data_IF_864337183565
#
_entry.id   IF_864337183565
#
_cell.length_a   1.000
_cell.length_b   1.000
_cell.length_c   1.000
_cell.angle_alpha   90.00
_cell.angle_beta   90.00
_cell.angle_gamma   90.00
#
_symmetry.space_group_name_H-M   'P 1'
#
loop_
_entity.id
_entity.type
_entity.pdbx_description
1 polymer ?
#
# COMPACT_ATOMS: atom_id res chain seq x y z
N UNK A 1 36.40 -16.02 32.29
CA UNK A 1 36.36 -17.77 31.95
C UNK A 1 34.88 -18.27 31.79
N UNK A 2 34.35 -18.40 33.13
CA UNK A 2 32.67 -18.73 33.59
C UNK A 2 31.93 -18.23 32.40
N UNK A 3 31.83 -16.77 32.92
CA UNK A 3 31.02 -16.12 31.59
C UNK A 3 31.11 -16.45 30.53
N UNK A 4 31.89 -16.12 29.61
CA UNK A 4 32.20 -17.03 28.18
C UNK A 4 31.43 -18.16 27.62
N UNK A 5 32.14 -19.12 28.73
CA UNK A 5 31.27 -20.89 28.90
C UNK A 5 30.07 -20.32 28.64
N UNK A 6 29.25 -20.13 29.71
CA UNK A 6 28.19 -19.69 30.16
C UNK A 6 27.16 -18.73 28.62
N UNK A 7 28.29 -18.23 27.94
CA UNK A 7 27.77 -17.18 26.77
C UNK A 7 27.67 -18.28 25.31
N UNK A 8 28.49 -18.65 25.44
CA UNK A 8 28.65 -20.25 24.31
C UNK A 8 27.46 -20.97 24.43
N UNK A 9 27.31 -21.25 26.11
CA UNK A 9 26.36 -22.78 26.43
C UNK A 9 24.76 -22.15 25.74
N UNK A 10 24.37 -20.41 26.10
CA UNK A 10 23.11 -20.04 25.84
C UNK A 10 22.66 -19.74 24.15
N UNK A 11 23.89 -19.18 23.52
CA UNK A 11 23.82 -19.11 22.02
C UNK A 11 23.90 -20.14 21.73
N UNK A 12 24.71 -21.73 22.20
CA UNK A 12 24.48 -22.76 21.34
C UNK A 12 23.16 -24.09 21.81
N UNK A 13 22.31 -23.37 22.93
CA UNK A 13 20.76 -23.83 23.17
C UNK A 13 19.88 -22.80 22.12
N UNK A 14 20.36 -21.89 21.18
CA UNK A 14 19.03 -20.86 20.51
C UNK A 14 19.41 -22.13 19.18
N UNK A 15 21.24 -22.42 18.77
CA UNK A 15 21.86 -22.88 17.49
C UNK A 15 21.00 -24.49 18.00
N UNK A 16 21.28 -25.36 19.14
CA UNK A 16 20.95 -26.81 18.67
C UNK A 16 18.98 -27.02 18.49
N UNK A 17 18.41 -25.94 18.58
CA UNK A 17 16.98 -25.97 18.64
C UNK A 17 16.79 -25.36 16.88
N UNK A 18 17.65 -24.71 16.81
CA UNK A 18 17.61 -24.39 15.04
C UNK A 18 17.87 -25.41 14.29
N UNK A 19 18.27 -26.62 14.55
CA UNK A 19 19.33 -27.45 13.39
C UNK A 19 20.83 -27.23 13.19
N UNK A 20 22.04 -28.21 13.79
CA UNK A 20 23.17 -27.34 12.99
C UNK A 20 23.72 -26.93 11.99
N UNK A 21 22.95 -27.42 11.34
CA UNK A 21 23.53 -26.61 9.71
C UNK A 21 22.93 -25.37 9.45
N UNK A 22 22.13 -25.17 9.47
CA UNK A 22 21.47 -23.50 9.46
C UNK A 22 22.04 -22.69 10.90
N UNK A 23 22.26 -23.18 11.74
CA UNK A 23 23.07 -22.60 12.99
C UNK A 23 24.53 -22.09 12.93
N UNK A 24 25.47 -23.17 12.00
CA UNK A 24 26.58 -22.81 11.64
C UNK A 24 26.61 -21.87 10.21
N UNK A 25 25.68 -21.75 9.82
CA UNK A 25 26.16 -20.80 8.91
C UNK A 25 25.49 -19.78 8.84
N UNK A 26 24.69 -19.14 9.67
CA UNK A 26 24.33 -17.86 10.74
C UNK A 26 25.31 -17.36 11.26
N UNK A 27 25.89 -18.22 12.16
CA UNK A 27 27.16 -18.05 12.77
C UNK A 27 28.46 -17.62 12.16
N UNK A 28 28.56 -18.74 11.10
CA UNK A 28 29.72 -17.85 9.81
C UNK A 28 29.38 -16.48 9.22
N UNK A 29 28.01 -16.44 8.89
CA UNK A 29 27.92 -15.14 8.41
C UNK A 29 27.88 -13.81 8.94
N UNK A 30 27.45 -14.17 10.36
CA UNK A 30 27.04 -12.89 11.42
C UNK A 30 27.85 -12.68 11.99
N UNK A 31 28.57 -13.82 12.34
CA UNK A 31 30.01 -13.53 13.48
C UNK A 31 29.18 -13.99 15.06
N UNK A 32 29.81 -14.19 15.89
CA UNK A 32 29.73 -14.43 17.11
C UNK A 32 29.31 -13.69 17.87
N UNK A 33 29.42 -12.69 17.91
CA UNK A 33 29.53 -11.00 18.47
C UNK A 33 28.24 -10.02 18.39
N UNK A 34 27.85 -10.64 17.00
CA UNK A 34 26.29 -9.73 16.59
C UNK A 34 25.04 -10.60 16.90
N UNK A 35 25.09 -11.77 16.90
CA UNK A 35 24.43 -12.93 17.09
C UNK A 35 23.91 -13.13 18.41
N UNK A 36 25.21 -12.94 19.39
CA UNK A 36 25.08 -12.89 20.79
C UNK A 36 24.16 -11.74 21.33
N UNK A 37 25.39 -10.53 21.02
CA UNK A 37 24.42 -9.23 21.04
C UNK A 37 23.11 -9.42 20.80
N UNK A 38 22.30 -9.40 19.89
CA UNK A 38 21.29 -9.62 19.70
C UNK A 38 20.24 -10.57 20.42
N UNK A 39 20.31 -11.94 20.41
CA UNK A 39 20.15 -12.85 21.67
C UNK A 39 20.10 -12.59 22.86
N UNK A 40 21.00 -12.21 23.41
CA UNK A 40 20.65 -11.55 24.90
C UNK A 40 19.77 -9.90 25.12
N UNK A 41 19.71 -9.70 24.06
CA UNK A 41 18.39 -8.06 24.34
C UNK A 41 17.45 -8.65 24.06
N UNK A 42 16.96 -10.04 23.07
CA UNK A 42 15.78 -10.24 22.53
C UNK A 42 15.04 -11.56 23.25
N UNK A 43 13.44 -12.05 23.25
CA UNK A 43 13.09 -13.25 24.04
C UNK A 43 13.83 -14.38 22.24
N UNK A 44 14.13 -15.44 23.00
CA UNK A 44 14.86 -16.41 22.13
C UNK A 44 13.77 -17.42 21.38
N UNK A 45 12.32 -17.15 22.22
CA UNK A 45 11.22 -17.73 21.51
C UNK A 45 10.87 -16.96 19.94
N UNK A 46 10.57 -15.65 19.95
CA UNK A 46 10.82 -14.83 18.65
C UNK A 46 11.82 -15.26 18.18
N UNK A 47 13.23 -15.04 18.15
CA UNK A 47 14.21 -15.11 17.38
C UNK A 47 14.43 -16.79 16.78
N UNK A 48 13.84 -17.63 17.55
CA UNK A 48 13.38 -19.02 16.82
C UNK A 48 12.14 -19.19 16.05
N UNK A 49 11.30 -18.23 16.17
CA UNK A 49 10.26 -18.46 15.70
C UNK A 49 10.41 -17.63 13.96
N UNK A 50 10.78 -16.34 14.32
CA UNK A 50 11.39 -15.79 12.84
C UNK A 50 12.18 -16.51 11.81
N UNK A 51 13.32 -17.76 12.69
CA UNK A 51 14.18 -17.98 12.19
C UNK A 51 13.76 -18.95 11.51
N UNK A 52 12.59 -19.94 11.94
CA UNK A 52 12.05 -21.34 11.12
C UNK A 52 11.36 -20.53 10.20
N UNK A 53 10.45 -19.57 10.09
CA UNK A 53 9.57 -19.02 9.15
C UNK A 53 9.85 -18.25 7.88
N UNK A 54 11.47 -17.98 8.14
CA UNK A 54 12.52 -17.41 6.90
C UNK A 54 13.50 -18.19 6.16
N UNK A 55 13.70 -17.85 4.96
CA UNK A 55 14.91 -18.45 4.58
C UNK A 55 16.39 -17.74 5.41
N UNK A 56 17.54 -18.55 5.04
CA UNK A 56 18.54 -18.09 5.60
C UNK A 56 18.82 -17.02 5.38
N UNK A 57 18.76 -16.54 3.69
CA UNK A 57 19.30 -15.63 2.98
C UNK A 57 18.46 -14.42 3.38
N UNK A 58 16.73 -14.26 3.71
CA UNK A 58 16.39 -13.09 4.16
C UNK A 58 17.14 -13.06 6.24
N UNK A 59 17.45 -13.90 6.76
CA UNK A 59 17.85 -13.82 7.73
C UNK A 59 18.77 -12.69 7.59
N UNK A 60 19.90 -13.29 7.02
CA UNK A 60 21.32 -12.71 7.17
C UNK A 60 21.01 -11.22 6.50
N UNK A 61 20.18 -10.95 5.84
CA UNK A 61 20.10 -9.32 5.20
C UNK A 61 19.65 -8.82 6.37
N UNK A 62 18.90 -9.35 7.26
CA UNK A 62 17.81 -8.84 7.80
C UNK A 62 18.07 -7.95 9.41
N UNK A 63 19.30 -9.24 9.46
CA UNK A 63 19.80 -8.78 10.82
C UNK A 63 21.15 -8.07 10.46
N UNK A 64 22.13 -7.55 9.04
CA UNK A 64 23.00 -7.19 8.75
C UNK A 64 22.90 -5.66 8.20
N UNK A 65 21.63 -5.71 8.01
CA UNK A 65 20.92 -4.17 6.98
C UNK A 65 20.37 -2.83 8.01
N UNK A 66 20.19 -3.66 8.94
CA UNK A 66 19.11 -3.30 10.02
C UNK A 66 19.99 -2.86 11.00
N UNK A 67 20.13 -1.96 11.59
CA UNK A 67 20.33 -1.09 12.90
C UNK A 67 20.66 -1.94 13.88
N UNK A 68 21.65 -2.77 14.93
CA UNK A 68 21.13 -3.45 16.34
C UNK A 68 20.07 -3.25 16.39
N UNK A 69 19.88 -1.46 16.82
CA UNK A 69 19.07 -1.23 17.82
C UNK A 69 17.89 -1.46 17.58
N UNK A 70 17.61 -0.62 16.05
CA UNK A 70 16.03 -0.76 15.60
C UNK A 70 15.62 -1.96 15.55
N UNK A 71 16.53 -3.20 15.38
CA UNK A 71 15.99 -4.91 15.37
C UNK A 71 15.45 -5.05 16.52
N UNK A 72 16.40 -4.67 17.74
CA UNK A 72 16.27 -5.35 18.60
C UNK A 72 14.63 -4.79 19.35
N UNK A 73 14.50 -3.68 18.85
CA UNK A 73 12.99 -2.69 19.39
C UNK A 73 12.08 -3.47 18.10
N UNK A 74 12.21 -3.92 17.31
CA UNK A 74 11.60 -4.35 16.43
C UNK A 74 11.42 -5.64 16.63
N UNK A 75 11.79 -6.98 16.95
CA UNK A 75 11.68 -8.05 17.57
C UNK A 75 11.27 -8.18 18.91
N UNK A 76 11.08 -6.78 19.50
CA UNK A 76 10.65 -7.07 21.21
C UNK A 76 9.66 -6.51 21.02
N UNK A 77 8.84 -5.75 19.99
CA UNK A 77 7.67 -4.66 19.91
C UNK A 77 6.51 -5.45 19.30
N UNK A 78 6.95 -5.88 17.80
CA UNK A 78 6.06 -6.51 16.63
C UNK A 78 5.94 -8.38 16.83
N UNK A 79 4.63 -8.49 17.02
CA UNK A 79 4.97 -10.33 16.49
C UNK A 79 5.51 -10.94 16.09
N UNK A 80 5.88 -11.90 16.19
CA UNK A 80 6.85 -12.83 15.46
C UNK A 80 6.27 -13.18 13.78
N UNK A 81 5.36 -13.47 14.11
CA UNK A 81 4.11 -13.49 12.87
C UNK A 81 4.41 -12.41 11.88
N UNK A 82 4.08 -11.23 12.54
CA UNK A 82 3.81 -10.66 11.68
C UNK A 82 5.15 -9.88 11.09
N UNK A 83 6.62 -9.74 11.81
CA UNK A 83 7.85 -9.43 11.14
C UNK A 83 7.88 -10.34 10.14
N UNK A 84 7.56 -12.28 10.46
CA UNK A 84 7.82 -12.81 8.74
C UNK A 84 6.64 -12.50 8.03
N UNK A 85 5.63 -12.58 7.98
CA UNK A 85 5.05 -11.70 7.25
C UNK A 85 5.21 -10.79 5.93
N UNK A 86 6.01 -9.55 6.63
CA UNK A 86 6.19 -8.56 5.89
C UNK A 86 7.81 -9.18 5.18
N UNK A 87 8.50 -9.73 6.02
CA UNK A 87 9.77 -10.18 5.54
C UNK A 87 10.08 -11.18 4.30
N UNK A 88 8.54 -11.60 3.81
CA UNK A 88 8.14 -12.70 2.94
C UNK A 88 7.41 -11.96 2.01
N UNK A 89 6.95 -11.16 2.28
CA UNK A 89 5.73 -10.26 1.49
C UNK A 89 6.10 -8.63 0.76
N UNK A 90 7.32 -8.10 1.11
CA UNK A 90 7.68 -6.87 0.96
C UNK A 90 8.89 -7.19 0.56
N UNK A 91 9.83 -6.27 -0.67
CA UNK A 91 11.21 -5.77 -0.79
C UNK A 91 11.80 -6.08 0.29
N UNK A 92 13.23 -6.60 0.26
CA UNK A 92 14.50 -6.40 1.26
C UNK A 92 14.70 -5.02 1.37
N UNK A 93 14.47 -4.49 0.41
CA UNK A 93 15.13 -3.27 0.22
C UNK A 93 13.95 -1.68 1.27
N UNK A 94 12.86 -2.40 0.83
CA UNK A 94 11.86 -1.61 1.45
C UNK A 94 11.58 -1.49 2.39
N UNK A 95 11.57 -3.29 3.30
CA UNK A 95 11.62 -3.47 4.23
C UNK A 95 12.29 -2.94 5.39
N UNK A 96 13.65 -2.50 5.17
CA UNK A 96 14.57 -1.74 5.17
C UNK A 96 14.34 -0.46 5.74
N UNK A 97 13.92 -0.14 4.30
CA UNK A 97 13.82 1.53 4.79
C UNK A 97 11.87 2.13 5.48
N UNK A 98 11.35 1.24 5.93
CA UNK A 98 10.00 1.09 6.59
C UNK A 98 10.63 0.60 8.39
N UNK A 99 11.46 -0.02 8.24
CA UNK A 99 12.02 -0.72 9.61
C UNK A 99 12.37 0.78 10.31
N UNK A 100 13.48 1.35 9.47
CA UNK A 100 14.12 2.55 9.88
C UNK A 100 13.47 4.30 9.86
N UNK A 101 12.21 4.00 9.38
CA UNK A 101 11.82 5.04 9.12
C UNK A 101 10.13 5.10 10.33
N UNK A 102 9.75 3.85 10.46
CA UNK A 102 8.54 3.78 11.08
C UNK A 102 9.03 2.99 12.74
N UNK A 103 8.39 3.71 13.28
CA UNK A 103 8.36 3.14 14.44
C UNK A 103 7.63 1.86 14.77
N UNK A 104 8.72 1.01 15.45
CA UNK A 104 8.05 -0.39 15.31
C UNK A 104 6.80 -0.90 16.23
N UNK A 105 6.28 0.18 17.35
CA UNK A 105 5.13 0.34 17.99
C UNK A 105 4.16 0.31 16.76
N UNK A 106 4.09 1.26 16.05
CA UNK A 106 3.54 1.66 14.88
C UNK A 106 3.22 0.68 13.80
N UNK A 107 3.83 -0.02 13.44
CA UNK A 107 4.18 -1.37 12.51
C UNK A 107 3.12 -2.70 13.32
N UNK A 108 3.42 -2.90 14.49
CA UNK A 108 2.76 -3.85 15.31
C UNK A 108 0.85 -3.05 15.52
N UNK A 109 0.64 -1.76 15.76
CA UNK A 109 -0.74 -1.34 15.53
C UNK A 109 -1.33 -1.77 14.47
N UNK A 110 -0.21 -1.45 13.15
CA UNK A 110 -1.02 -1.49 12.30
C UNK A 110 -1.82 -2.66 11.59
N UNK A 111 -0.41 -3.51 12.26
CA UNK A 111 -0.90 -5.37 11.67
C UNK A 111 -2.03 -5.84 12.58
N UNK A 112 -2.33 -5.23 13.68
CA UNK A 112 -3.25 -5.76 14.77
C UNK A 112 -4.45 -5.20 14.16
N UNK A 113 -4.78 -4.01 14.02
CA UNK A 113 -5.95 -3.36 14.00
C UNK A 113 -6.25 -2.89 12.36
N UNK A 114 -5.68 -2.95 11.27
CA UNK A 114 -5.42 -3.22 10.11
C UNK A 114 -5.46 -4.41 9.37
N UNK A 115 -4.93 -5.19 9.42
CA UNK A 115 -4.16 -6.43 8.53
C UNK A 115 -3.16 -5.63 8.44
N UNK A 116 -2.21 -6.96 8.15
CA UNK A 116 -1.07 -6.90 7.46
C UNK A 116 -0.89 -6.68 5.96
N UNK A 117 -2.21 -7.72 5.70
CA UNK A 117 -2.02 -7.51 3.77
C UNK A 117 -3.06 -6.26 3.42
N UNK A 118 -3.83 -4.94 4.35
CA UNK A 118 -3.70 -3.97 4.01
C UNK A 118 -2.91 -3.22 3.70
N UNK A 119 -2.14 -3.55 4.92
CA UNK A 119 -0.71 -2.62 4.81
C UNK A 119 0.04 -3.03 3.92
N UNK A 120 0.45 -4.18 3.52
CA UNK A 120 1.61 -4.57 2.92
C UNK A 120 0.59 -4.14 0.84
N UNK A 121 -0.65 -4.02 1.04
CA UNK A 121 -1.36 -3.82 -0.50
C UNK A 121 -1.08 -2.45 -0.40
N UNK A 122 -1.29 -1.27 0.41
CA UNK A 122 -1.00 0.03 0.39
C UNK A 122 0.19 0.45 -0.04
N UNK A 123 1.49 -0.19 0.88
CA UNK A 123 2.52 -0.47 0.48
C UNK A 123 3.05 -0.70 -0.90
N UNK A 124 2.25 -1.46 -1.82
CA UNK A 124 3.15 -2.08 -2.89
C UNK A 124 1.93 -1.12 -3.80
N UNK A 125 0.93 -1.06 -3.81
CA UNK A 125 0.31 0.13 -4.61
C UNK A 125 0.51 1.93 -4.78
N UNK A 126 1.03 2.21 -3.62
CA UNK A 126 1.26 3.45 -3.22
C UNK A 126 2.95 3.51 -3.39
N UNK A 127 3.79 2.66 -3.09
CA UNK A 127 5.05 2.86 -2.92
C UNK A 127 5.86 3.22 -2.09
N UNK A 128 6.74 2.58 -1.35
CA UNK A 128 7.18 2.46 -0.22
C UNK A 128 7.70 4.21 0.52
N UNK A 129 8.48 4.73 -0.37
CA UNK A 129 9.04 5.85 -0.11
C UNK A 129 7.46 7.01 -0.18
N UNK A 130 6.52 7.04 -0.87
CA UNK A 130 5.38 7.92 -0.88
C UNK A 130 4.72 7.30 0.46
N UNK A 131 4.73 6.32 0.56
CA UNK A 131 4.16 5.79 1.55
C UNK A 131 4.15 6.23 3.18
N UNK A 132 5.67 6.62 3.73
CA UNK A 132 7.06 6.78 4.70
C UNK A 132 6.07 8.31 4.73
N UNK A 133 6.62 9.36 3.04
CA UNK A 133 5.99 10.56 3.32
C UNK A 133 4.55 11.12 3.70
N UNK A 134 3.68 10.22 3.25
CA UNK A 134 2.67 9.84 3.72
C UNK A 134 1.76 9.91 5.37
N UNK A 135 2.81 9.46 5.89
CA UNK A 135 2.37 8.53 7.75
C UNK A 135 2.95 9.55 8.04
N UNK A 136 4.07 10.29 7.82
CA UNK A 136 5.35 11.80 8.17
C UNK A 136 3.93 12.69 8.29
N UNK A 137 3.86 13.10 6.73
CA UNK A 137 2.49 14.05 6.41
C UNK A 137 0.98 14.23 7.22
N UNK A 138 0.72 13.38 7.34
CA UNK A 138 -1.17 12.38 7.82
C UNK A 138 -0.77 12.30 8.81
N UNK A 139 0.14 11.50 9.50
CA UNK A 139 0.21 11.20 10.98
C UNK A 139 -0.23 9.47 10.86
N UNK A 140 0.88 8.81 11.85
CA UNK A 140 0.30 7.15 11.56
C UNK A 140 -1.03 7.02 12.27
N UNK A 141 -1.04 7.99 13.21
CA UNK A 141 -2.63 7.22 13.89
C UNK A 141 -4.04 7.77 12.94
N UNK A 142 -3.88 9.16 12.10
CA UNK A 142 -4.79 9.67 11.47
C UNK A 142 -5.09 8.10 10.15
N UNK A 143 -3.94 7.74 9.85
CA UNK A 143 -3.66 6.15 8.62
C UNK A 143 -4.46 5.32 8.96
N UNK A 144 -4.18 4.71 10.33
CA UNK A 144 -4.54 3.73 11.19
C UNK A 144 -6.46 3.93 11.18
N UNK A 145 -6.90 4.64 11.55
CA UNK A 145 -7.93 5.03 11.68
C UNK A 145 -8.72 5.31 10.23
N UNK A 146 -8.34 5.94 9.00
CA UNK A 146 -8.81 6.08 7.58
C UNK A 146 -8.91 4.69 7.46
N UNK A 147 -7.84 3.88 7.85
CA UNK A 147 -8.08 2.41 7.01
C UNK A 147 -8.76 1.57 7.91
N UNK A 148 -9.41 1.80 9.05
CA UNK A 148 -10.68 1.29 9.82
C UNK A 148 -11.59 1.45 9.09
N UNK A 149 -12.08 2.68 8.84
CA UNK A 149 -13.65 3.13 8.56
C UNK A 149 -13.75 3.36 6.54
N UNK A 150 -12.88 3.12 5.75
CA UNK A 150 -12.34 3.25 4.34
C UNK A 150 -11.89 1.72 4.20
N UNK A 151 -12.33 0.51 3.38
CA UNK A 151 -11.55 -0.22 2.51
C UNK A 151 -9.89 0.35 1.63
N UNK A 152 -9.18 -0.37 1.72
CA UNK A 152 -8.16 -0.30 0.84
C UNK A 152 -7.90 -0.07 -0.81
N UNK A 153 -8.90 -0.52 -1.05
CA UNK A 153 -9.05 -0.31 -2.77
C UNK A 153 -10.30 0.96 -3.23
N UNK A 154 -10.75 1.51 -2.18
CA UNK A 154 -11.18 2.96 -2.00
C UNK A 154 -10.41 3.94 -1.82
N UNK A 155 -9.45 3.97 -0.97
CA UNK A 155 -8.40 4.70 -0.45
C UNK A 155 -7.15 4.48 -1.49
N UNK A 156 -6.39 3.65 -2.25
CA UNK A 156 -5.41 3.68 -2.71
C UNK A 156 -5.80 4.76 -4.01
N UNK A 157 -6.57 4.56 -5.11
CA UNK A 157 -7.04 5.59 -5.79
C UNK A 157 -6.80 7.17 -5.42
N UNK A 158 -7.40 7.83 -4.44
CA UNK A 158 -7.21 9.03 -3.55
C UNK A 158 -5.60 9.73 -3.04
N UNK A 159 -5.27 8.33 -2.53
CA UNK A 159 -4.02 8.26 -1.97
C UNK A 159 -2.78 8.90 -3.17
N UNK A 160 -3.18 7.98 -4.18
CA UNK A 160 -2.46 8.17 -5.72
C UNK A 160 -2.39 9.97 -6.18
N UNK A 161 -3.98 10.06 -6.47
CA UNK A 161 -4.32 11.53 -6.79
C UNK A 161 -3.56 12.12 -5.73
N UNK A 162 -3.28 12.17 -4.88
CA UNK A 162 -3.14 13.17 -3.45
C UNK A 162 -1.12 13.16 -3.59
N UNK A 163 -0.75 14.27 -3.53
CA UNK A 163 0.86 14.44 -2.72
C UNK A 163 0.69 14.05 -1.47
N UNK A 164 1.62 13.51 -0.81
CA UNK A 164 2.19 13.72 0.81
C UNK A 164 1.84 15.23 1.51
N UNK A 165 2.48 15.80 0.73
CA UNK A 165 1.95 17.24 1.67
C UNK A 165 0.74 17.61 1.06
N UNK A 166 -0.15 17.14 -0.01
CA UNK A 166 -1.66 17.83 -0.15
C UNK A 166 -2.32 16.95 0.86
N UNK A 167 -2.13 15.49 0.98
CA UNK A 167 -2.84 14.89 2.20
C UNK A 167 -2.84 15.23 3.49
N UNK A 168 -1.59 15.71 3.73
CA UNK A 168 -1.33 16.54 5.17
C UNK A 168 -2.08 18.47 5.44
N UNK A 169 -1.80 18.56 4.25
CA UNK A 169 -2.89 19.84 4.43
C UNK A 169 -4.23 19.28 4.50
N UNK A 170 -4.94 18.49 3.75
CA UNK A 170 -5.91 18.18 3.91
C UNK A 170 -6.17 18.03 5.30
N UNK A 171 -5.56 16.70 5.93
CA UNK A 171 -6.28 16.29 7.69
C UNK A 171 -5.67 17.53 8.22
N UNK A 172 -5.24 18.80 7.99
CA UNK A 172 -4.52 20.01 8.85
C UNK A 172 -5.96 20.96 8.97
N UNK A 173 -6.85 20.71 7.64
CA UNK A 173 -7.58 21.73 7.60
C UNK A 173 -8.82 21.28 7.35
N UNK A 174 -9.37 20.29 7.47
CA UNK A 174 -10.68 19.41 7.21
C UNK A 174 -10.45 18.53 8.19
N UNK A 175 -9.63 17.48 8.78
CA UNK A 175 -9.99 16.67 9.42
C UNK A 175 -9.58 15.21 8.74
N UNK A 176 -9.47 13.86 8.90
CA UNK A 176 -9.43 13.07 8.49
C UNK A 176 -10.94 12.57 8.33
N UNK A 177 -11.54 13.02 8.72
CA UNK A 177 -13.26 12.80 8.32
C UNK A 177 -14.06 12.77 7.87
N UNK A 178 -13.67 13.90 6.60
CA UNK A 178 -14.39 14.66 5.64
C UNK A 178 -13.88 13.17 4.50
N UNK A 179 -12.69 12.90 4.62
CA UNK A 179 -12.66 12.05 3.03
C UNK A 179 -13.65 10.46 3.24
N UNK A 180 -13.79 9.74 4.40
CA UNK A 180 -14.64 8.64 4.52
C UNK A 180 -16.26 9.25 4.06
N UNK A 181 -16.80 10.52 4.57
CA UNK A 181 -17.68 11.02 4.05
C UNK A 181 -17.92 11.53 2.55
N UNK A 182 -17.13 12.02 2.08
CA UNK A 182 -16.64 12.40 0.58
C UNK A 182 -16.92 10.63 -0.50
N UNK A 183 -16.21 9.99 -0.33
CA UNK A 183 -16.09 8.92 -0.45
C UNK A 183 -17.62 8.03 -0.59
N UNK A 184 -18.14 8.08 0.53
CA UNK A 184 -20.12 7.66 1.17
C UNK A 184 -20.95 8.67 0.21
N UNK A 185 -20.53 9.50 -0.01
CA UNK A 185 -21.63 10.76 -0.79
C UNK A 185 -20.89 10.83 -2.40
N UNK A 186 -19.67 10.67 -2.87
CA UNK A 186 -19.49 11.17 -4.16
C UNK A 186 -19.14 9.33 -4.62
N UNK A 187 -18.80 8.48 -4.30
CA UNK A 187 -18.16 7.63 -4.57
C UNK A 187 -16.82 7.86 -5.19
N UNK A 188 -15.69 6.93 -4.88
CA UNK A 188 -14.01 6.85 -5.19
C UNK A 188 -14.15 7.60 -7.05
N UNK A 189 -14.78 7.30 -7.42
CA UNK A 189 -14.77 7.79 -8.62
C UNK A 189 -15.19 9.36 -9.30
N UNK A 190 -16.25 9.90 -8.85
CA UNK A 190 -16.70 11.13 -8.47
C UNK A 190 -15.94 11.88 -7.54
N UNK A 191 -15.09 11.92 -6.62
CA UNK A 191 -14.27 12.08 -5.73
C UNK A 191 -12.81 12.54 -6.31
N UNK A 192 -12.59 11.71 -7.23
CA UNK A 192 -11.23 12.25 -8.10
C UNK A 192 -11.72 12.96 -9.27
N UNK A 193 -12.77 12.64 -9.67
CA UNK A 193 -13.23 13.53 -10.49
C UNK A 193 -13.12 15.42 -10.33
N UNK A 194 -14.03 15.57 -9.15
CA UNK A 194 -13.81 16.44 -8.17
C UNK A 194 -11.81 16.94 -7.77
N UNK A 195 -11.60 16.43 -7.53
CA UNK A 195 -9.94 16.10 -6.89
C UNK A 195 -9.26 17.35 -8.16
N UNK A 196 -9.27 16.68 -9.70
CA UNK A 196 -8.93 16.92 -10.75
C UNK A 196 -9.34 18.23 -11.33
N UNK A 197 -10.66 18.36 -11.13
CA UNK A 197 -11.30 19.53 -12.23
C UNK A 197 -11.10 20.90 -12.01
N UNK A 198 -10.93 21.37 -10.53
CA UNK A 198 -10.60 22.44 -9.82
C UNK A 198 -8.64 22.43 -9.78
N UNK A 199 -8.28 20.91 -9.30
CA UNK A 199 -7.28 21.41 -8.69
C UNK A 199 -7.31 21.51 -7.42
N UNK A 200 -6.08 20.38 -6.38
CA UNK A 200 -6.39 20.49 -4.93
C UNK A 200 -6.67 22.35 -4.23
N UNK A 201 -5.99 22.88 -4.34
CA UNK A 201 -5.45 24.25 -3.49
C UNK A 201 -7.46 25.04 -4.43
N UNK A 202 -7.75 25.22 -5.14
CA UNK A 202 -9.43 25.24 -5.22
C UNK A 202 -10.42 24.39 -4.57
N UNK A 203 -10.30 23.16 -4.71
CA UNK A 203 -11.41 22.18 -3.95
C UNK A 203 -11.40 22.58 -2.91
N UNK A 204 -9.74 22.49 -1.82
CA UNK A 204 -10.16 23.08 -0.26
C UNK A 204 -10.61 24.75 -0.03
N UNK A 205 -10.07 25.24 -0.75
CA UNK A 205 -11.08 26.53 -0.52
C UNK A 205 -12.19 26.71 -0.91
N UNK A 206 -12.89 25.85 -2.02
CA UNK A 206 -14.18 25.61 -2.20
C UNK A 206 -15.30 25.14 -0.80
N UNK A 207 -14.07 23.88 0.16
CA UNK A 207 -14.67 23.36 1.23
C UNK A 207 -14.64 23.72 2.21
N UNK A 208 -13.49 24.77 2.19
CA UNK A 208 -13.75 25.77 3.06
C UNK A 208 -14.66 27.06 3.62
N UNK A 209 -15.25 27.27 2.12
CA UNK A 209 -16.03 28.29 2.14
C UNK A 209 -17.87 27.80 2.20
N UNK A 210 -18.23 26.14 1.74
CA UNK A 210 -18.96 25.61 1.72
C UNK A 210 -19.59 24.93 3.27
N UNK A 211 -18.61 24.18 3.18
CA UNK A 211 -18.65 23.54 4.44
C UNK A 211 -18.60 21.97 3.70
N UNK A 212 -18.73 21.32 4.49
CA UNK A 212 -18.76 19.62 3.94
C UNK A 212 -20.24 19.46 3.61
N UNK A 213 -20.95 19.42 4.68
CA UNK A 213 -22.78 19.04 4.41
C UNK A 213 -23.21 19.99 3.38
N UNK A 214 -23.07 20.93 2.89
CA UNK A 214 -23.82 21.79 2.06
C UNK A 214 -22.84 21.63 0.47
N UNK A 215 -21.60 21.51 0.59
CA UNK A 215 -20.92 20.68 -0.81
C UNK A 215 -21.83 19.27 -1.10
N UNK A 216 -21.83 18.40 0.01
CA UNK A 216 -22.63 17.27 -0.38
C UNK A 216 -24.35 17.75 -0.93
N UNK A 217 -24.94 18.41 -0.67
CA UNK A 217 -26.09 18.94 -0.58
C UNK A 217 -26.27 19.26 -2.42
N UNK A 218 -25.26 20.62 -2.07
CA UNK A 218 -25.52 20.93 -3.57
C UNK A 218 -24.93 20.38 -4.55
N UNK A 219 -23.96 19.25 -4.27
CA UNK A 219 -23.92 18.29 -5.55
C UNK A 219 -25.01 17.50 -5.63
N UNK A 220 -25.87 16.83 -4.78
CA UNK A 220 -26.92 16.76 -5.05
C UNK A 220 -28.19 17.48 -5.41
N UNK A 221 -28.17 18.44 -5.38
CA UNK A 221 -28.70 19.54 -5.70
C UNK A 221 -29.05 19.37 -7.58
N UNK A 222 -27.38 19.62 -7.70
CA UNK A 222 -27.11 20.08 -8.95
C UNK A 222 -27.52 18.92 -9.74
N UNK A 223 -27.09 17.79 -9.37
CA UNK A 223 -27.18 16.74 -10.06
C UNK A 223 -28.85 15.94 -10.30
N UNK A 224 -29.53 17.00 -9.61
CA UNK A 224 -30.61 16.67 -10.42
C UNK A 224 -31.54 18.01 -11.36
N UNK A 225 -30.45 18.89 -11.49
CA UNK A 225 -31.06 19.99 -12.43
C UNK A 225 -30.82 19.61 -13.94
N UNK A 226 -31.44 20.24 -14.30
CA UNK A 226 -31.50 20.22 -16.30
C UNK A 226 -31.12 21.62 -16.44
N UNK A 227 -29.24 20.99 -16.62
CA UNK A 227 -28.44 22.35 -16.65
C UNK A 227 -28.50 22.64 -18.55
N UNK A 228 -28.47 23.88 -18.55
CA UNK A 228 -28.17 23.95 -20.36
C UNK A 228 -26.98 23.78 -20.07
N UNK A 229 -26.35 22.82 -21.15
CA UNK A 229 -24.92 22.38 -21.42
C UNK A 229 -24.01 23.42 -21.83
N UNK A 230 -22.90 23.30 -21.18
CA UNK A 230 -21.55 24.44 -22.07
C UNK A 230 -21.30 23.88 -22.79
N UNK A 231 -21.25 25.49 -23.50
CA UNK A 231 -20.89 25.12 -24.91
C UNK A 231 -19.19 24.77 -24.68
N UNK A 232 -18.97 23.58 -25.45
CA UNK A 232 -18.02 22.49 -24.90
C UNK A 232 -16.63 23.53 -25.76
N UNK A 233 -15.96 23.92 -25.28
CA UNK A 233 -14.66 24.67 -25.68
C UNK A 233 -13.60 23.28 -25.94
N UNK A 234 -13.75 22.57 -27.81
CA UNK A 234 -12.67 21.81 -27.89
C UNK A 234 -12.78 20.04 -27.80
N UNK A 235 -13.40 19.85 -28.28
CA UNK A 235 -13.25 18.47 -28.92
C UNK A 235 -13.87 17.87 -30.27
N UNK A 236 -14.21 18.72 -31.42
CA UNK A 236 -14.04 18.17 -32.38
C UNK A 236 -13.90 16.76 -32.63
N UNK A 237 -14.91 15.83 -32.10
CA UNK A 237 -15.32 13.96 -32.99
C UNK A 237 -15.38 14.60 -34.33
N UNK A 238 -14.40 14.28 -34.99
CA UNK A 238 -14.79 13.75 -36.62
C UNK A 238 -15.17 12.81 -36.27
N UNK A 239 -16.89 12.79 -36.34
CA UNK A 239 -17.88 11.34 -37.18
C UNK A 239 -17.08 11.31 -38.71
N UNK A 240 -16.41 10.59 -38.37
CA UNK A 240 -16.06 9.61 -40.00
C UNK A 240 -17.59 8.94 -40.40
N UNK A 241 -18.57 9.59 -41.13
CA UNK A 241 -19.92 8.65 -41.46
C UNK A 241 -19.48 7.82 -42.25
N UNK A 242 -19.06 6.39 -42.22
CA UNK A 242 -19.40 5.41 -42.93
C UNK A 242 -20.56 5.12 -43.46
N UNK A 243 -20.62 6.12 -44.84
CA UNK A 243 -21.72 5.60 -45.40
C UNK A 243 -21.58 3.86 -45.92
N UNK A 244 -22.57 3.30 -45.58
CA UNK A 244 -22.82 2.27 -46.23
C UNK A 244 -23.63 2.40 -47.54
N UNK A 245 -23.10 2.49 -48.48
CA UNK A 245 -24.36 2.24 -49.82
C UNK A 245 -25.09 1.02 -50.27
N UNK A 246 -25.85 1.54 -49.77
CA UNK A 246 -27.21 0.77 -50.43
C UNK A 246 -27.35 0.04 -51.90
N UNK A 247 -27.23 -1.03 -51.87
CA UNK A 247 -27.29 -1.80 -53.82
C UNK A 247 -28.35 -2.33 -53.03
N UNK A 248 -29.52 -2.11 -54.37
CA UNK A 248 -30.81 -2.35 -54.90
C UNK A 248 -31.01 -3.75 -55.21
N UNK A 249 -31.57 -4.83 -54.88
CA UNK A 249 -32.06 -6.06 -55.40
C UNK A 249 -32.97 -5.76 -56.80
N UNK A 250 -32.30 -5.88 -57.42
CA UNK A 250 -33.24 -6.15 -59.13
C UNK A 250 -33.51 -7.57 -59.66
N UNK A 251 -33.77 -8.83 -59.47
CA UNK A 251 -34.28 -9.83 -60.17
C UNK A 251 -33.39 -10.69 -61.44
N UNK A 252 -33.19 -11.71 -61.04
CA UNK A 252 -33.43 -13.32 -61.71
C UNK A 252 -33.18 -13.18 -63.33
N UNK A 253 -32.29 -14.12 -63.55
CA UNK A 253 -32.04 -15.18 -64.57
C UNK A 253 -30.94 -16.07 -64.57
N UNK A 254 -30.58 -17.23 -64.19
CA UNK A 254 -30.91 -18.26 -65.23
C UNK A 254 -29.50 -19.08 -65.92
N UNK A 255 -29.71 -20.08 -65.36
CA UNK A 255 -28.76 -21.45 -66.03
C UNK A 255 -27.69 -22.12 -66.76
N UNK A 256 -26.68 -22.70 -65.78
CA UNK A 256 -26.37 -23.96 -66.56
C UNK A 256 -24.69 -23.86 -67.15
N UNK A 257 -24.09 -25.00 -65.91
CA UNK A 257 -23.34 -26.10 -66.60
C UNK A 257 -21.93 -25.50 -66.72
N UNK A 258 -20.93 -25.29 -66.85
CA UNK A 258 -19.62 -26.59 -66.70
C UNK A 258 -18.75 -27.12 -65.83
N UNK A 259 -19.04 -28.54 -65.85
CA UNK A 259 -17.92 -29.66 -65.28
C UNK A 259 -16.42 -29.63 -66.28
N UNK A 260 -15.18 -29.81 -65.82
CA UNK A 260 -14.58 -30.19 -65.59
C UNK A 260 -13.28 -29.42 -65.14
N UNK A 261 -12.58 -30.25 -63.93
CA UNK A 261 -11.05 -31.20 -63.87
C UNK A 261 -10.37 -31.11 -65.27
N UNK A 262 -8.79 -30.06 -64.19
CA UNK A 262 -7.76 -30.93 -63.64
C UNK A 262 -7.44 -31.24 -62.41
#
# INVERSE_FOLDING_TARGET
MKKVINQISKALEYLDKLGTGKSFQLFRSLGYEKLYSISEKVDHKNLLYISQNLNEKTIIEFLNRIPEETLVDLISKVPPEDITYFANSIPMDDLILLSTSIPPKFIAEMSLKTGKESATELLKNIGTQKSIELLNEVGIQNFIELSLIVPTIQLIPIVQELTPKQSGIWVRKRGIEDIPKLIEAFGVQNLLVFLRTLGFEKNIHIMDVLGLEELIELAYTISGMKLPGLPTSGKKQKNVSKKIPKQSQKKTASWKKNIRKF
#
